data_IF_403863370786
#
_entry.id   IF_403863370786
#
_cell.length_a   1.000
_cell.length_b   1.000
_cell.length_c   1.000
_cell.angle_alpha   90.00
_cell.angle_beta   90.00
_cell.angle_gamma   90.00
#
_symmetry.space_group_name_H-M   'P 1'
#
loop_
_entity.id
_entity.type
_entity.pdbx_description
1 polymer ?
#
# COMPACT_ATOMS: atom_id res chain seq x y z
N UNK A 1 14.71 16.33 -4.14
CA UNK A 1 14.44 15.24 -4.06
C UNK A 1 12.91 14.21 -4.48
N UNK A 2 11.80 15.84 -5.36
CA UNK A 2 10.73 15.31 -5.28
C UNK A 2 10.47 15.14 -7.05
N UNK A 3 11.48 14.78 -7.73
CA UNK A 3 11.16 14.04 -8.96
C UNK A 3 11.35 12.88 -8.62
N UNK A 4 12.38 11.98 -7.59
CA UNK A 4 12.39 10.54 -7.49
C UNK A 4 11.12 10.06 -6.59
N UNK A 5 10.21 10.95 -6.23
CA UNK A 5 9.31 10.70 -5.21
C UNK A 5 7.73 10.61 -6.23
N UNK A 6 7.65 11.42 -7.41
CA UNK A 6 7.05 11.61 -8.36
C UNK A 6 7.01 9.97 -9.33
N UNK A 7 8.54 9.88 -9.47
CA UNK A 7 8.89 8.16 -10.54
C UNK A 7 8.37 7.27 -9.43
N UNK A 8 8.32 7.07 -7.73
CA UNK A 8 8.11 6.27 -7.16
C UNK A 8 6.90 5.96 -7.52
N UNK A 9 6.05 7.14 -7.45
CA UNK A 9 4.47 6.18 -7.73
C UNK A 9 4.16 5.75 -9.30
N UNK A 10 4.58 6.14 -10.33
CA UNK A 10 4.68 5.41 -11.24
C UNK A 10 5.90 4.42 -11.47
N UNK A 11 6.12 4.00 -11.14
CA UNK A 11 7.28 2.55 -10.98
C UNK A 11 6.11 1.92 -10.49
N UNK A 12 5.51 2.40 -9.07
CA UNK A 12 4.73 1.47 -8.46
C UNK A 12 3.74 0.92 -9.43
N UNK A 13 2.84 1.91 -10.05
CA UNK A 13 1.66 2.14 -10.93
C UNK A 13 2.00 1.02 -11.99
N UNK A 14 3.47 1.30 -12.58
CA UNK A 14 3.93 0.38 -13.92
C UNK A 14 4.38 -1.09 -13.89
N UNK A 15 4.60 -1.30 -11.75
CA UNK A 15 4.78 -2.95 -11.71
C UNK A 15 3.43 -3.22 -11.00
N UNK A 16 2.81 -2.79 -10.32
CA UNK A 16 1.94 -3.47 -9.25
C UNK A 16 0.40 -3.43 -10.22
N UNK A 17 0.07 -2.57 -11.31
CA UNK A 17 -1.47 -2.61 -12.31
C UNK A 17 -1.43 -3.82 -13.15
N UNK A 18 -0.24 -3.94 -14.01
CA UNK A 18 -0.42 -5.30 -14.89
C UNK A 18 -0.13 -6.66 -14.22
N UNK A 19 0.84 -6.95 -13.01
CA UNK A 19 0.61 -7.86 -12.04
C UNK A 19 -0.42 -8.45 -11.67
N UNK A 20 -1.32 -7.35 -11.37
CA UNK A 20 -2.52 -7.25 -10.33
C UNK A 20 -3.53 -7.53 -11.86
N UNK A 21 -3.54 -7.26 -12.80
CA UNK A 21 -5.00 -7.69 -13.92
C UNK A 21 -4.48 -9.13 -14.19
N UNK A 22 -2.85 -9.79 -14.10
CA UNK A 22 -2.66 -10.99 -14.57
C UNK A 22 -3.33 -11.68 -13.88
N UNK A 23 -3.10 -11.30 -12.39
CA UNK A 23 -3.47 -12.54 -11.26
C UNK A 23 -5.30 -12.35 -11.75
N UNK A 24 -6.34 -10.94 -12.18
CA UNK A 24 -7.75 -11.07 -11.93
C UNK A 24 -7.83 -12.16 -13.59
N UNK A 25 -7.11 -12.05 -14.25
CA UNK A 25 -6.97 -12.83 -15.91
C UNK A 25 -6.88 -14.69 -15.60
N UNK A 26 -6.18 -14.48 -14.50
CA UNK A 26 -5.73 -16.40 -14.23
C UNK A 26 -6.72 -16.73 -13.43
N UNK A 27 -7.11 -16.08 -12.15
CA UNK A 27 -8.24 -16.93 -11.39
C UNK A 27 -8.32 -15.38 -10.67
N UNK A 28 -9.71 -15.34 -10.37
CA UNK A 28 -10.59 -14.44 -10.50
C UNK A 28 -11.10 -14.64 -8.80
N UNK A 29 -10.93 -15.77 -8.84
CA UNK A 29 -11.25 -15.91 -6.80
C UNK A 29 -10.08 -15.48 -6.44
N UNK A 30 -8.92 -15.54 -6.21
CA UNK A 30 -7.54 -15.23 -5.48
C UNK A 30 -8.03 -13.67 -5.82
N UNK A 31 -8.26 -13.21 -6.67
CA UNK A 31 -7.98 -11.87 -7.18
C UNK A 31 -9.17 -11.08 -6.20
N UNK A 32 -10.40 -11.56 -6.24
CA UNK A 32 -11.35 -10.71 -5.58
C UNK A 32 -10.89 -11.39 -3.88
N UNK A 33 -10.48 -12.36 -3.34
CA UNK A 33 -9.99 -12.69 -1.83
C UNK A 33 -8.23 -11.58 -1.59
N UNK A 34 -8.27 -11.27 -2.54
CA UNK A 34 -6.75 -10.45 -2.72
C UNK A 34 -7.21 -9.25 -2.58
N UNK A 35 -8.27 -8.40 -3.40
CA UNK A 35 -8.64 -7.35 -3.30
C UNK A 35 -9.86 -6.86 -1.64
N UNK A 36 -9.88 -7.93 -1.07
CA UNK A 36 -11.28 -7.72 0.22
C UNK A 36 -9.97 -7.70 1.15
N UNK A 37 -8.86 -8.83 0.66
CA UNK A 37 -7.64 -8.07 1.91
C UNK A 37 -6.94 -7.22 1.91
N UNK A 38 -6.84 -6.61 0.79
CA UNK A 38 -6.18 -5.11 0.17
C UNK A 38 -7.07 -3.99 0.77
N UNK A 39 -8.26 -4.17 0.78
CA UNK A 39 -9.25 -3.17 1.67
C UNK A 39 -8.92 -3.32 2.93
N UNK A 40 -9.00 -4.88 3.84
CA UNK A 40 -9.01 -4.61 5.16
C UNK A 40 -7.36 -4.19 5.42
N UNK A 41 -6.62 -4.26 5.05
CA UNK A 41 -5.38 -3.51 4.97
C UNK A 41 -4.82 -2.09 5.29
N UNK A 42 -5.71 -2.04 3.80
CA UNK A 42 -5.86 -0.37 3.14
C UNK A 42 -6.90 0.64 5.03
N UNK A 43 -7.87 -0.22 5.35
CA UNK A 43 -8.61 0.20 6.87
C UNK A 43 -7.84 0.08 7.76
N UNK A 44 -6.64 -1.07 8.11
CA UNK A 44 -5.25 -1.17 9.22
C UNK A 44 -4.92 0.03 8.96
N UNK A 45 -4.33 0.18 8.19
CA UNK A 45 -3.34 1.49 7.36
C UNK A 45 -4.14 2.81 8.08
N UNK A 46 -5.33 2.86 7.66
CA UNK A 46 -6.22 3.96 7.83
C UNK A 46 -6.39 4.22 9.60
N UNK A 47 -6.38 3.27 9.92
CA UNK A 47 -6.39 3.62 11.71
C UNK A 47 -4.98 3.30 12.26
N UNK A 48 -4.32 3.23 11.89
CA UNK A 48 -2.94 3.03 12.48
C UNK A 48 -2.17 4.53 12.46
N UNK A 49 -2.79 5.83 11.38
CA UNK A 49 -2.47 7.05 11.09
C UNK A 49 -2.78 7.71 12.43
N UNK A 50 -4.00 8.08 12.84
CA UNK A 50 -4.66 8.43 14.18
C UNK A 50 -3.55 7.46 15.41
N UNK A 51 -3.27 6.20 15.46
CA UNK A 51 -2.99 6.18 16.49
C UNK A 51 -1.34 5.87 16.97
N UNK A 52 -0.64 5.72 15.84
CA UNK A 52 1.04 5.57 15.80
C UNK A 52 1.39 7.11 15.56
N UNK A 53 0.43 8.05 15.59
CA UNK A 53 1.14 9.97 15.49
C UNK A 53 2.43 10.23 15.63
N UNK A 54 2.99 10.01 14.58
CA UNK A 54 4.68 10.68 14.82
C UNK A 54 4.28 11.56 13.76
N UNK A 55 4.59 12.83 14.16
CA UNK A 55 4.39 14.07 13.44
C UNK A 55 5.97 14.06 12.52
N UNK A 56 5.42 14.50 11.24
CA UNK A 56 6.10 14.57 9.87
C UNK A 56 7.76 14.77 9.99
N UNK A 57 8.72 13.78 9.42
CA UNK A 57 9.67 13.78 9.40
C UNK A 57 10.57 15.04 9.25
N UNK A 58 9.79 16.20 8.42
CA UNK A 58 10.31 17.57 7.73
C UNK A 58 9.36 18.71 8.67
N UNK A 59 9.45 18.45 9.76
CA UNK A 59 9.62 19.96 10.88
C UNK A 59 8.47 20.68 10.60
N UNK A 60 7.78 20.94 10.26
CA UNK A 60 6.25 21.79 10.05
C UNK A 60 4.90 20.58 9.98
N UNK A 61 4.74 20.56 11.65
CA UNK A 61 2.87 20.29 11.51
C UNK A 61 2.07 20.56 11.23
N UNK A 62 1.78 20.58 9.80
CA UNK A 62 0.64 20.76 8.98
C UNK A 62 -0.95 20.94 9.75
N UNK A 63 -0.58 20.06 10.85
CA UNK A 63 -1.33 19.32 11.45
C UNK A 63 -2.02 18.98 12.16
N UNK A 64 -1.37 19.77 13.33
CA UNK A 64 -1.03 19.67 14.82
C UNK A 64 -2.06 20.55 15.16
N UNK A 65 -3.50 20.27 15.17
CA UNK A 65 -4.60 21.51 15.42
C UNK A 65 -5.27 21.22 14.26
N UNK A 66 -5.52 20.89 13.22
CA UNK A 66 -6.21 20.91 12.14
C UNK A 66 -7.63 20.31 12.28
N UNK A 67 -8.60 22.00 11.60
CA UNK A 67 -9.91 21.79 11.90
C UNK A 67 -10.91 20.57 11.20
N UNK A 68 -12.05 20.07 11.83
CA UNK A 68 -12.76 19.47 11.22
C UNK A 68 -12.50 19.50 9.85
N UNK A 69 -13.07 21.21 9.34
CA UNK A 69 -12.97 21.38 8.11
C UNK A 69 -11.93 21.18 7.03
N UNK A 70 -10.61 21.46 7.51
CA UNK A 70 -9.49 21.20 7.27
C UNK A 70 -9.30 19.30 6.44
N UNK A 71 -9.97 18.50 7.70
CA UNK A 71 -9.86 16.91 7.71
C UNK A 71 -10.98 16.93 6.06
N UNK A 72 -12.32 17.81 6.27
CA UNK A 72 -13.25 17.43 5.23
C UNK A 72 -12.73 17.39 3.75
N UNK A 73 -11.87 18.92 3.94
CA UNK A 73 -11.39 19.66 2.43
C UNK A 73 -10.51 18.45 1.54
N UNK A 74 -9.39 17.86 2.63
CA UNK A 74 -8.62 16.61 2.66
C UNK A 74 -8.90 15.59 1.88
N UNK A 75 -10.16 14.99 2.60
CA UNK A 75 -11.28 13.97 1.95
C UNK A 75 -11.66 13.99 1.05
N UNK A 76 -12.38 14.99 0.83
CA UNK A 76 -12.89 15.96 -0.99
C UNK A 76 -11.61 15.51 -2.07
N UNK A 77 -11.12 16.15 -1.53
CA UNK A 77 -9.67 15.92 -2.38
C UNK A 77 -9.08 14.53 -2.89
N UNK A 78 -9.05 13.73 -1.97
CA UNK A 78 -8.92 12.35 -2.01
C UNK A 78 -9.94 11.82 -2.73
N UNK A 79 -11.05 11.64 -2.30
CA UNK A 79 -12.30 11.02 -3.02
C UNK A 79 -12.47 11.35 -4.39
N UNK A 80 -12.56 12.31 -4.82
CA UNK A 80 -12.20 13.01 -6.05
C UNK A 80 -11.17 12.18 -6.78
N UNK A 81 -11.48 11.46 -8.21
CA UNK A 81 -10.66 10.70 -8.89
C UNK A 81 -9.80 11.59 -9.94
N UNK A 82 -10.13 12.75 -10.16
CA UNK A 82 -9.45 13.53 -11.05
C UNK A 82 -8.25 14.01 -10.35
N UNK A 83 -8.57 14.89 -8.92
CA UNK A 83 -7.40 15.54 -7.96
C UNK A 83 -6.62 14.12 -7.14
N UNK A 84 -7.07 12.89 -6.78
CA UNK A 84 -6.16 12.05 -6.83
C UNK A 84 -5.68 11.84 -7.79
N UNK A 85 -5.87 11.91 -9.06
CA UNK A 85 -4.88 11.63 -9.86
C UNK A 85 -3.52 12.48 -10.58
N UNK A 86 -3.95 13.82 -10.67
CA UNK A 86 -3.21 15.00 -11.06
C UNK A 86 -2.70 15.83 -10.50
N UNK A 87 -2.72 15.68 -8.87
CA UNK A 87 -2.69 16.70 -7.85
C UNK A 87 -1.98 15.97 -7.10
N UNK A 88 -0.77 16.46 -6.41
CA UNK A 88 0.06 15.73 -5.12
C UNK A 88 -0.75 15.89 -4.10
N UNK A 89 -2.28 16.22 -4.14
CA UNK A 89 -3.10 16.37 -2.71
C UNK A 89 -3.01 15.40 -1.86
N UNK A 90 -3.07 13.67 -2.47
CA UNK A 90 -3.04 12.78 -1.34
C UNK A 90 -1.35 12.63 -1.38
N UNK A 91 -0.82 13.53 -1.12
CA UNK A 91 0.67 13.29 -0.59
C UNK A 91 1.01 14.21 0.46
N UNK A 92 0.41 15.22 0.33
CA UNK A 92 0.22 16.82 1.29
C UNK A 92 -0.75 16.37 2.14
N UNK A 93 -1.65 15.87 2.49
CA UNK A 93 -2.71 15.34 2.95
C UNK A 93 -2.36 13.94 3.56
N UNK A 94 -1.18 13.22 3.55
CA UNK A 94 -1.13 12.38 4.03
C UNK A 94 0.51 12.17 4.05
N UNK A 95 1.08 13.41 4.50
CA UNK A 95 2.47 13.43 5.09
C UNK A 95 2.06 13.24 6.72
N UNK A 96 1.67 12.95 7.52
CA UNK A 96 1.72 12.96 8.49
C UNK A 96 2.24 11.30 8.67
N UNK A 97 3.71 10.96 9.74
CA UNK A 97 4.79 9.83 9.20
C UNK A 97 3.77 8.63 9.13
N UNK A 98 3.42 8.10 8.01
CA UNK A 98 2.19 6.84 8.04
C UNK A 98 3.21 5.85 8.30
N UNK A 99 3.73 5.56 9.84
CA UNK A 99 3.54 3.97 10.01
C UNK A 99 2.81 3.12 9.25
N UNK A 100 3.52 2.61 8.23
CA UNK A 100 2.70 1.50 7.62
C UNK A 100 2.80 2.34 5.90
N UNK A 101 4.00 1.95 4.92
CA UNK A 101 3.94 2.51 3.81
C UNK A 101 2.90 1.22 3.01
N UNK A 102 2.00 2.16 1.70
CA UNK A 102 1.19 1.09 1.05
C UNK A 102 1.75 0.55 -0.32
N UNK A 103 2.80 1.56 -0.80
CA UNK A 103 3.38 0.76 -1.81
C UNK A 103 4.14 -0.14 -1.23
N UNK A 104 4.80 -0.87 -0.36
CA UNK A 104 5.13 -2.04 0.51
C UNK A 104 4.53 -2.96 0.42
N UNK A 105 3.45 -2.28 1.43
CA UNK A 105 2.23 -3.50 1.62
C UNK A 105 1.71 -4.35 0.57
N UNK A 106 1.00 -3.52 -0.17
CA UNK A 106 -0.03 -3.67 -1.91
C UNK A 106 0.95 -4.44 -2.59
N UNK A 107 2.17 -4.23 -2.73
CA UNK A 107 3.24 -5.24 -3.41
C UNK A 107 3.45 -6.47 -2.99
N UNK A 108 3.93 -6.17 -1.65
CA UNK A 108 4.15 -7.19 -0.72
C UNK A 108 3.23 -8.51 -0.59
N UNK A 109 1.50 -7.79 -0.32
CA UNK A 109 0.35 -8.38 -0.47
C UNK A 109 0.14 -9.42 -1.93
N UNK A 110 0.40 -8.53 -2.92
CA UNK A 110 0.37 -8.80 -4.31
C UNK A 110 1.51 -10.48 -4.16
N UNK A 111 2.94 -10.08 -4.11
CA UNK A 111 3.73 -11.64 -4.14
C UNK A 111 2.91 -12.67 -3.17
N UNK A 112 2.33 -12.62 -2.05
CA UNK A 112 2.11 -13.31 -0.96
C UNK A 112 0.78 -14.09 -1.75
N UNK A 113 -0.07 -13.85 -2.94
CA UNK A 113 -0.82 -14.11 -3.25
C UNK A 113 -0.71 -15.08 -4.88
N UNK A 114 0.41 -14.29 -5.27
CA UNK A 114 1.07 -14.76 -6.64
C UNK A 114 2.54 -16.01 -6.64
N UNK A 115 2.87 -15.63 -5.37
CA UNK A 115 4.14 -16.53 -4.86
C UNK A 115 4.25 -17.99 -5.62
N UNK A 116 2.87 -18.93 -5.76
CA UNK A 116 3.28 -20.70 -6.27
C UNK A 116 3.04 -20.17 -7.48
N UNK A 117 2.66 -19.42 -8.54
CA UNK A 117 2.71 -19.24 -9.73
C UNK A 117 3.95 -19.02 -10.02
N UNK A 118 4.47 -19.92 -10.86
CA UNK A 118 6.02 -20.20 -11.76
C UNK A 118 6.54 -19.08 -12.17
N UNK A 119 5.79 -18.37 -13.03
CA UNK A 119 5.40 -17.13 -13.77
C UNK A 119 5.27 -15.89 -12.97
N UNK A 120 3.99 -15.91 -12.64
CA UNK A 120 4.49 -14.58 -11.30
C UNK A 120 4.53 -14.32 -10.46
N UNK A 121 5.22 -15.21 -9.80
CA UNK A 121 5.47 -15.23 -8.50
C UNK A 121 6.94 -14.41 -8.31
N UNK A 122 7.72 -15.13 -9.10
CA UNK A 122 9.31 -14.53 -9.48
C UNK A 122 8.83 -12.66 -9.59
N UNK A 123 7.88 -12.51 -10.65
CA UNK A 123 8.19 -10.89 -11.22
C UNK A 123 6.88 -10.27 -10.52
N UNK A 124 6.00 -10.92 -9.21
CA UNK A 124 5.68 -9.83 -8.14
C UNK A 124 6.74 -9.62 -7.03
N UNK A 125 7.57 -11.01 -6.77
CA UNK A 125 9.12 -10.68 -5.97
C UNK A 125 9.61 -9.41 -6.27
N UNK A 126 10.35 -9.13 -7.73
CA UNK A 126 11.11 -8.83 -8.81
C UNK A 126 10.56 -6.85 -8.82
N UNK A 127 9.00 -7.19 -8.57
CA UNK A 127 8.21 -6.11 -8.02
C UNK A 127 8.40 -5.39 -6.68
N UNK A 128 8.12 -5.96 -6.04
CA UNK A 128 8.32 -5.95 -4.34
C UNK A 128 9.54 -4.95 -4.15
N UNK A 129 10.54 -5.87 -4.56
CA UNK A 129 12.12 -5.54 -4.30
C UNK A 129 12.25 -4.19 -4.90
N UNK A 130 11.93 -3.96 -6.30
CA UNK A 130 12.38 -2.39 -7.11
C UNK A 130 11.19 -1.72 -5.90
N UNK A 131 9.86 -1.69 -5.75
CA UNK A 131 9.98 -0.58 -4.98
C UNK A 131 9.73 -0.72 -3.60
N UNK A 132 10.04 -1.60 -3.10
CA UNK A 132 10.32 -1.41 -1.63
C UNK A 132 12.01 -0.50 -1.70
N UNK A 133 13.18 -1.14 -2.96
CA UNK A 133 14.13 -0.29 -3.19
C UNK A 133 14.07 1.14 -3.41
N UNK A 134 12.95 1.60 -4.39
CA UNK A 134 12.66 2.99 -4.82
C UNK A 134 11.91 3.95 -3.57
N UNK A 135 10.84 3.17 -2.27
CA UNK A 135 10.60 3.76 -1.35
C UNK A 135 11.89 4.29 -0.21
N UNK A 136 12.54 3.53 -0.13
CA UNK A 136 14.06 3.53 0.69
C UNK A 136 14.83 4.90 0.16
N UNK A 137 15.27 4.47 -1.45
CA UNK A 137 15.86 5.67 -2.28
C UNK A 137 15.23 7.36 -2.46
N UNK A 138 14.01 7.26 -2.02
CA UNK A 138 13.08 8.23 -1.82
C UNK A 138 13.01 8.91 -0.39
N UNK A 139 13.72 8.41 0.19
CA UNK A 139 13.59 8.75 1.79
C UNK A 139 12.52 9.37 1.78
N UNK A 140 11.33 8.88 1.91
CA UNK A 140 9.96 9.54 1.92
C UNK A 140 9.76 8.89 3.18
N UNK A 141 10.14 7.63 3.87
CA UNK A 141 9.67 6.74 4.80
C UNK A 141 10.56 6.52 5.96
N UNK A 142 10.29 6.50 6.65
CA UNK A 142 11.38 5.84 8.20
C UNK A 142 11.14 4.27 7.78
N UNK A 143 12.10 3.72 7.73
CA UNK A 143 12.82 2.04 7.92
C UNK A 143 11.47 1.58 8.93
N UNK A 144 10.89 2.39 10.00
CA UNK A 144 10.15 1.63 10.90
C UNK A 144 9.10 1.09 9.84
N UNK A 145 8.22 1.93 8.54
CA UNK A 145 6.93 2.25 7.89
C UNK A 145 6.93 1.00 7.26
N UNK A 146 8.00 0.50 6.75
CA UNK A 146 8.57 -0.43 5.28
C UNK A 146 8.06 -1.71 6.49
N UNK A 147 9.06 -1.93 7.86
CA UNK A 147 8.82 -2.95 8.71
C UNK A 147 7.51 -3.42 9.28
N UNK A 148 6.61 -2.17 9.65
CA UNK A 148 5.29 -1.73 9.67
C UNK A 148 4.64 -2.94 8.27
N UNK A 149 4.47 -2.25 7.69
CA UNK A 149 3.99 -3.02 6.36
C UNK A 149 4.20 -4.32 6.01
N UNK A 150 5.36 -5.19 6.38
CA UNK A 150 5.69 -5.99 6.17
C UNK A 150 4.79 -6.97 7.58
N UNK A 151 5.59 -6.64 8.89
CA UNK A 151 4.68 -7.18 9.85
C UNK A 151 2.86 -7.33 9.90
N UNK A 152 2.52 -5.89 9.33
CA UNK A 152 1.38 -6.10 9.45
C UNK A 152 0.57 -7.14 8.42
N UNK A 153 1.06 -6.26 6.90
CA UNK A 153 0.75 -7.23 6.02
C UNK A 153 0.36 -8.77 5.88
N UNK A 154 2.05 -9.60 6.46
CA UNK A 154 1.86 -10.60 6.65
C UNK A 154 1.31 -11.44 7.89
N UNK A 155 0.54 -10.47 8.59
CA UNK A 155 -0.21 -10.67 9.97
C UNK A 155 -2.10 -11.16 9.31
N UNK A 156 -2.12 -9.94 8.85
CA UNK A 156 -3.32 -9.84 7.70
C UNK A 156 -3.56 -10.74 6.84
N UNK A 157 -2.68 -11.71 6.43
CA UNK A 157 -2.52 -12.49 5.43
C UNK A 157 -2.65 -14.19 6.19
N UNK A 158 -1.70 -14.19 7.02
CA UNK A 158 -2.02 -15.78 7.68
C UNK A 158 -3.10 -15.72 8.65
N UNK A 159 -3.70 -14.37 9.21
CA UNK A 159 -5.10 -14.28 9.78
C UNK A 159 -5.72 -14.96 9.03
N UNK A 160 -5.98 -14.28 7.46
CA UNK A 160 -7.14 -14.51 6.48
C UNK A 160 -6.78 -15.79 6.52
N UNK A 161 -6.19 -16.36 6.05
CA UNK A 161 -5.62 -17.90 5.55
C UNK A 161 -5.79 -19.34 6.45
N UNK A 162 -5.33 -18.43 8.03
CA UNK A 162 -6.55 -19.34 8.83
C UNK A 162 -8.10 -19.32 9.07
N UNK A 163 -8.44 -17.90 9.15
CA UNK A 163 -10.06 -18.22 9.11
C UNK A 163 -11.08 -18.63 7.79
N UNK A 164 -10.34 -18.59 6.56
CA UNK A 164 -10.91 -19.01 5.44
C UNK A 164 -9.76 -20.13 4.88
N UNK A 165 -10.17 -21.48 5.05
CA UNK A 165 -9.36 -22.47 4.67
C UNK A 165 -9.59 -22.55 3.23
N UNK A 166 -10.91 -22.43 2.42
CA UNK A 166 -10.91 -22.41 0.99
C UNK A 166 -10.50 -21.43 0.09
N UNK A 167 -9.91 -20.28 0.55
CA UNK A 167 -8.97 -19.28 0.25
C UNK A 167 -7.36 -19.66 0.22
N UNK A 168 -7.31 -20.49 1.67
CA UNK A 168 -5.96 -20.47 1.41
C UNK A 168 -5.63 -22.38 0.79
N UNK A 169 -6.83 -22.91 0.37
CA UNK A 169 -6.87 -24.07 -0.83
C UNK A 169 -6.65 -23.14 -2.13
N UNK A 170 -7.01 -21.69 -2.62
CA UNK A 170 -7.23 -21.00 -3.55
C UNK A 170 -5.71 -20.57 -4.14
N UNK A 171 -5.05 -20.05 -2.79
CA UNK A 171 -3.14 -20.03 -2.86
C UNK A 171 -2.54 -21.36 -3.33
N UNK A 172 -3.05 -22.26 -3.22
CA UNK A 172 -2.14 -24.05 -3.15
C UNK A 172 -2.28 -24.07 -4.35
N UNK A 173 -3.24 -23.67 -5.47
CA UNK A 173 -3.04 -24.53 -6.67
C UNK A 173 -2.08 -23.89 -7.49
#
# INVERSE_FOLDING_TARGET
VEWIARHNYHLWLALYLPLALLLWRRERRVFLHFLWLGGVVSLARAACIPLTGLGPADGLDANAGAGTEELLRAWIAIVNPFTALTTDAPHVALTKDLFFSGHVSTTLLLWLYCRRDRRLGPLALIAHLLVTASVFLAHLHYTIDVVGAWAITFAAWSLARARWPEGAELTRS
#
